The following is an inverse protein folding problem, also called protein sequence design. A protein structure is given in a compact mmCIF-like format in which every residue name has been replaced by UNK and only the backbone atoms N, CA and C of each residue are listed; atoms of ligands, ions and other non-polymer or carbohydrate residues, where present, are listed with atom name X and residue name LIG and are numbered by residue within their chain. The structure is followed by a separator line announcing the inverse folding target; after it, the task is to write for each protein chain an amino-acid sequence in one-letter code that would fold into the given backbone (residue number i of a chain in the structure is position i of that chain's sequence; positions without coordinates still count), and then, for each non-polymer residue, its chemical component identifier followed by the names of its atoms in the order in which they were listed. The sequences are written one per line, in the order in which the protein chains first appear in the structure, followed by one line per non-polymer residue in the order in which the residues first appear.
data_IF_774384884782
#
_entry.id   IF_774384884782
#
_cell.length_a   1.000
_cell.length_b   1.000
_cell.length_c   1.000
_cell.angle_alpha   90.00
_cell.angle_beta   90.00
_cell.angle_gamma   90.00
#
_symmetry.space_group_name_H-M   'P 1'
#
loop_
_entity.id
_entity.type
_entity.pdbx_description
1 polymer ?
#
# COMPACT_ATOMS: atom_id res chain seq x y z
N UNK A 1 7.71 15.06 14.72
CA UNK A 1 8.73 14.13 15.02
C UNK A 1 9.03 12.93 13.89
N UNK A 2 9.86 13.26 12.51
CA UNK A 2 10.53 12.72 11.60
C UNK A 2 10.88 11.51 11.83
N UNK A 3 9.96 10.26 12.00
CA UNK A 3 10.84 8.94 11.93
C UNK A 3 11.44 8.38 11.16
N UNK A 4 12.37 8.63 11.42
CA UNK A 4 13.45 7.30 10.77
C UNK A 4 13.02 6.16 9.86
N UNK A 5 12.69 6.21 8.72
CA UNK A 5 12.71 5.43 8.45
C UNK A 5 14.03 4.28 8.48
N UNK A 6 14.02 3.03 9.40
CA UNK A 6 14.47 1.73 9.10
C UNK A 6 15.22 1.06 8.03
N UNK A 7 15.96 1.60 7.06
CA UNK A 7 16.38 0.31 5.55
C UNK A 7 16.75 -0.96 5.78
N UNK A 8 17.28 -1.22 7.60
CA UNK A 8 17.20 -2.70 7.51
C UNK A 8 15.64 -3.29 7.47
N UNK A 9 14.54 -2.45 8.38
CA UNK A 9 13.23 -3.22 8.27
C UNK A 9 12.65 -3.32 6.89
N UNK A 10 13.16 -2.32 5.78
CA UNK A 10 12.59 -2.76 4.62
C UNK A 10 13.03 -3.34 3.71
N UNK A 11 14.35 -3.70 4.08
CA UNK A 11 15.05 -4.89 3.28
C UNK A 11 14.15 -5.89 3.85
N UNK A 12 14.20 -6.37 4.91
CA UNK A 12 13.83 -7.27 5.15
C UNK A 12 13.01 -7.67 5.14
N UNK A 13 11.35 -6.56 4.66
CA UNK A 13 10.11 -6.81 4.23
C UNK A 13 9.80 -7.88 2.62
N UNK A 14 10.59 -6.54 1.92
CA UNK A 14 11.24 -6.81 0.51
C UNK A 14 11.82 -8.13 0.57
N UNK A 15 12.70 -8.93 1.41
CA UNK A 15 13.22 -9.94 1.17
C UNK A 15 12.07 -11.32 1.19
N UNK A 16 11.61 -10.89 2.38
CA UNK A 16 10.81 -11.47 2.79
C UNK A 16 9.35 -12.03 1.55
N UNK A 17 8.75 -10.65 0.90
CA UNK A 17 8.24 -10.88 -0.25
C UNK A 17 8.88 -11.61 -1.21
N UNK A 18 9.68 -11.60 -1.51
CA UNK A 18 10.67 -12.04 -2.33
C UNK A 18 10.45 -13.43 -2.32
N UNK A 19 10.47 -14.19 -1.31
CA UNK A 19 10.69 -15.52 -0.95
C UNK A 19 9.15 -15.69 -0.72
N UNK A 20 8.24 -15.48 -0.53
CA UNK A 20 6.60 -15.51 -0.27
C UNK A 20 6.33 -15.51 -1.74
N UNK A 21 6.66 -14.77 -2.88
CA UNK A 21 6.23 -14.67 -4.46
C UNK A 21 7.21 -15.97 -4.69
N UNK A 22 8.69 -16.67 -4.60
CA UNK A 22 9.31 -17.92 -5.38
C UNK A 22 8.17 -18.73 -4.59
N UNK A 23 7.62 -19.19 -3.71
CA UNK A 23 6.96 -20.19 -2.83
C UNK A 23 5.55 -20.04 -3.89
N UNK A 24 4.75 -18.88 -3.72
CA UNK A 24 4.01 -19.17 -4.54
C UNK A 24 3.43 -19.60 -6.02
N UNK A 25 4.62 -18.48 -6.66
CA UNK A 25 5.11 -19.11 -8.13
C UNK A 25 5.43 -20.57 -8.14
N UNK A 26 5.66 -20.99 -7.66
CA UNK A 26 6.19 -22.52 -7.47
C UNK A 26 5.07 -23.48 -7.22
N UNK A 27 4.03 -23.22 -5.73
CA UNK A 27 2.72 -24.03 -5.49
C UNK A 27 1.92 -23.71 -6.26
N UNK A 28 1.78 -22.97 -7.01
CA UNK A 28 0.75 -22.59 -7.65
C UNK A 28 0.51 -23.23 -9.34
N UNK A 29 2.13 -22.95 -10.18
CA UNK A 29 2.60 -23.44 -11.43
C UNK A 29 3.55 -24.58 -11.35
N UNK A 30 3.52 -25.40 -10.77
CA UNK A 30 4.39 -26.59 -10.29
C UNK A 30 5.64 -25.95 -10.46
N UNK A 31 6.30 -25.26 -10.99
CA UNK A 31 7.22 -25.08 -12.15
C UNK A 31 7.93 -23.70 -11.91
N UNK A 32 9.19 -22.94 -11.56
CA UNK A 32 9.59 -21.77 -11.43
C UNK A 32 9.86 -21.40 -12.99
N UNK A 33 8.82 -20.74 -13.26
CA UNK A 33 8.90 -19.83 -14.94
C UNK A 33 8.82 -18.53 -14.55
N UNK A 34 9.13 -17.72 -15.38
CA UNK A 34 9.32 -16.13 -15.65
C UNK A 34 7.68 -15.98 -15.69
N UNK A 35 7.46 -16.46 -16.25
CA UNK A 35 5.43 -16.27 -16.36
C UNK A 35 5.20 -16.07 -14.85
N UNK A 36 4.96 -17.36 -14.07
CA UNK A 36 4.17 -17.91 -12.73
C UNK A 36 5.47 -16.85 -11.93
N UNK A 37 6.43 -16.40 -12.42
CA UNK A 37 7.12 -15.37 -11.42
C UNK A 37 6.12 -13.60 -11.48
N UNK A 38 6.23 -13.45 -12.46
CA UNK A 38 5.58 -12.37 -12.81
C UNK A 38 4.06 -12.34 -12.00
N UNK A 39 3.31 -13.26 -12.67
CA UNK A 39 1.81 -13.49 -12.12
C UNK A 39 1.68 -13.00 -10.31
N UNK A 40 2.76 -13.77 -9.88
CA UNK A 40 2.70 -13.92 -8.16
C UNK A 40 3.11 -13.07 -8.01
N UNK A 41 4.60 -12.34 -8.08
CA UNK A 41 4.97 -10.99 -7.90
C UNK A 41 3.42 -9.93 -8.20
N UNK A 42 2.94 -9.86 -9.73
CA UNK A 42 2.18 -8.79 -9.76
C UNK A 42 0.79 -9.09 -8.27
N UNK A 43 0.49 -10.13 -8.07
CA UNK A 43 -0.04 -10.19 -6.70
C UNK A 43 -0.09 -9.90 -5.56
N UNK A 44 0.93 -10.14 -5.36
CA UNK A 44 1.72 -9.92 -3.77
C UNK A 44 2.33 -8.49 -3.36
N UNK A 45 2.94 -7.70 -4.65
CA UNK A 45 3.32 -6.30 -4.45
C UNK A 45 1.92 -5.76 -5.21
N UNK A 46 1.02 -6.10 -5.49
CA UNK A 46 -0.55 -5.19 -5.86
C UNK A 46 -1.00 -5.07 -4.70
N UNK A 47 -0.81 -6.38 -3.72
CA UNK A 47 -1.76 -6.24 -1.92
C UNK A 47 -1.04 -5.66 -1.28
N UNK A 48 0.26 -5.26 -1.62
CA UNK A 48 0.85 -4.88 -0.45
C UNK A 48 1.34 -3.21 -0.35
N UNK A 49 0.93 -2.72 -2.21
CA UNK A 49 1.21 -1.15 -2.53
C UNK A 49 -0.25 -0.56 -2.53
N UNK A 50 -1.32 -1.79 -2.54
CA UNK A 50 -3.14 -1.58 -2.27
C UNK A 50 -3.19 -0.75 -0.80
N UNK A 51 -2.75 -1.61 -0.13
CA UNK A 51 -2.91 -1.73 1.78
C UNK A 51 -1.94 -0.72 2.20
N UNK A 52 -0.86 -0.46 1.41
CA UNK A 52 0.53 0.90 1.79
C UNK A 52 -0.53 1.80 0.90
N UNK A 53 -1.30 2.07 0.00
CA UNK A 53 -1.86 3.23 -0.65
C UNK A 53 -2.57 3.72 -0.21
N UNK A 54 -4.17 2.84 0.16
CA UNK A 54 -4.35 2.80 1.03
C UNK A 54 -4.84 4.12 2.06
N UNK A 55 -3.57 3.49 3.24
CA UNK A 55 -2.82 3.99 4.82
C UNK A 55 -2.53 5.31 4.80
N UNK A 56 -1.55 5.54 3.02
CA UNK A 56 -0.62 6.94 2.71
C UNK A 56 -1.69 7.83 2.16
N UNK A 57 -2.58 7.26 2.05
CA UNK A 57 -3.80 8.92 1.26
C UNK A 57 -4.61 8.70 2.64
N UNK A 58 -5.32 8.31 3.41
CA UNK A 58 -5.83 8.24 4.92
C UNK A 58 -4.64 9.52 5.33
N UNK A 59 -3.62 9.02 5.70
CA UNK A 59 -2.69 10.08 6.66
C UNK A 59 -2.29 11.14 5.76
N UNK A 60 -2.27 11.24 4.58
CA UNK A 60 -1.47 12.62 4.07
C UNK A 60 -2.92 13.51 3.93
N UNK A 61 -4.26 13.33 4.57
CA UNK A 61 -5.33 13.73 4.60
C UNK A 61 -6.42 13.99 3.88
N UNK A 62 -5.70 13.19 2.49
CA UNK A 62 -7.28 13.01 1.29
C UNK A 62 -8.38 12.69 1.88
N UNK A 63 -8.49 12.02 2.55
CA UNK A 63 -9.63 11.60 3.61
C UNK A 63 -10.24 12.67 3.98
N UNK A 64 -9.71 13.26 5.12
CA UNK A 64 -10.05 14.64 5.58
C UNK A 64 -10.77 15.44 4.68
N UNK A 65 -9.92 15.84 3.77
CA UNK A 65 -10.41 17.30 2.84
C UNK A 65 -12.07 16.30 2.16
N UNK A 66 -11.94 15.41 1.41
CA UNK A 66 -12.96 14.60 1.45
C UNK A 66 -14.04 14.74 1.97
N UNK A 67 -13.84 13.92 3.22
CA UNK A 67 -15.15 14.33 4.51
C UNK A 67 -15.78 15.52 4.66
N UNK A 68 -14.36 16.86 4.81
CA UNK A 68 -14.65 18.03 5.45
C UNK A 68 -15.84 18.65 4.04
N UNK A 69 -15.47 18.29 2.49
CA UNK A 69 -16.21 19.05 1.45
C UNK A 69 -17.31 18.32 1.41
N UNK A 70 -17.40 17.04 1.39
CA UNK A 70 -18.80 16.28 1.44
C UNK A 70 -19.42 16.52 2.79
N UNK A 71 -19.52 16.71 4.05
CA UNK A 71 -20.08 17.29 4.85
C UNK A 71 -20.45 18.35 4.68
N UNK A 72 -19.53 19.78 4.22
CA UNK A 72 -19.96 20.99 4.25
C UNK A 72 -21.42 20.94 2.87
N UNK A 73 -21.52 20.14 2.07
CA UNK A 73 -22.79 19.97 1.16
C UNK A 73 -23.48 19.57 2.22
N UNK A 74 -23.78 18.42 2.59
CA UNK A 74 -24.79 17.26 3.12
C UNK A 74 -25.10 18.05 3.85
N UNK A 75 -24.26 18.78 5.35
CA UNK A 75 -24.92 18.85 6.58
C UNK A 75 -25.82 19.95 6.78
N UNK A 76 -26.64 19.91 7.44
CA UNK A 76 -27.76 21.33 8.04
C UNK A 76 -26.92 22.07 9.01
N UNK A 77 -27.75 23.23 9.31
CA UNK A 77 -26.70 24.45 9.90
C UNK A 77 -26.46 23.89 11.39
N UNK A 78 -27.65 23.24 11.87
CA UNK A 78 -27.70 22.79 13.20
C UNK A 78 -26.32 21.52 13.35
N UNK A 79 -25.99 20.82 12.75
CA UNK A 79 -24.53 19.54 13.13
C UNK A 79 -23.86 19.94 12.51
N UNK A 80 -23.07 21.32 11.93
CA UNK A 80 -21.96 21.70 11.70
C UNK A 80 -20.88 22.48 12.68
N UNK A 81 -21.17 21.90 13.92
CA UNK A 81 -20.44 22.28 14.82
C UNK A 81 -20.30 21.20 16.01
N UNK A 82 -21.40 20.18 15.93
CA UNK A 82 -21.11 18.95 16.08
C UNK A 82 -19.74 18.24 15.06
N UNK A 83 -20.33 18.67 13.77
CA UNK A 83 -19.28 17.98 12.85
C UNK A 83 -17.87 18.38 12.91
N UNK A 84 -17.38 19.83 13.49
CA UNK A 84 -16.68 20.17 13.38
C UNK A 84 -15.38 19.96 14.07
N UNK A 85 -16.12 19.18 15.55
CA UNK A 85 -15.28 18.90 16.34
C UNK A 85 -14.87 17.54 16.29
N UNK A 86 -15.27 16.87 15.54
CA UNK A 86 -15.08 15.21 14.82
C UNK A 86 -13.56 15.08 14.85
N UNK A 87 -12.77 14.28 15.73
CA UNK A 87 -11.15 13.96 14.66
C UNK A 87 -11.21 13.48 13.21
N UNK A 88 -10.58 13.90 12.97
CA UNK A 88 -10.22 13.82 11.68
C UNK A 88 -9.80 12.41 11.01
N UNK A 89 -10.17 11.44 9.84
CA UNK A 89 -9.71 10.26 9.93
C UNK A 89 -7.89 9.96 9.67
N UNK A 90 -7.07 11.06 9.27
CA UNK A 90 -5.92 11.48 9.37
C UNK A 90 -5.13 11.08 11.10
N UNK A 91 -6.06 11.73 11.58
CA UNK A 91 -5.43 11.43 13.32
C UNK A 91 -6.04 10.38 14.27
N UNK A 92 -6.88 9.72 13.84
CA UNK A 92 -7.14 8.35 14.38
C UNK A 92 -6.74 6.96 13.87
N UNK A 93 -5.61 7.37 12.75
CA UNK A 93 -5.44 6.38 12.03
C UNK A 93 -3.51 6.13 12.30
N UNK A 94 -3.66 5.50 13.65
CA UNK A 94 -2.29 5.58 14.15
C UNK A 94 -0.90 5.25 13.54
N UNK A 95 -1.65 3.57 12.87
CA UNK A 95 -1.07 2.84 11.86
C UNK A 95 -0.22 3.42 11.06
N UNK A 96 1.35 3.18 11.17
CA UNK A 96 1.94 3.51 9.94
C UNK A 96 2.81 2.40 9.36
N UNK A 97 1.95 1.56 8.48
CA UNK A 97 2.42 0.98 7.43
C UNK A 97 3.06 1.33 6.30
N UNK A 98 3.44 2.39 6.25
CA UNK A 98 4.89 3.04 5.28
C UNK A 98 6.13 1.96 4.70
N UNK A 99 6.21 1.17 5.80
CA UNK A 99 6.98 -0.12 4.99
C UNK A 99 6.30 -0.99 4.42
N UNK A 100 4.80 -1.47 4.63
CA UNK A 100 4.37 -2.17 3.45
C UNK A 100 4.41 -1.58 2.07
N UNK A 101 4.01 -0.17 1.52
CA UNK A 101 4.18 0.25 0.73
C UNK A 101 5.42 0.77 0.35
N UNK A 102 6.56 0.81 0.86
CA UNK A 102 8.04 0.70 0.54
C UNK A 102 8.27 -0.42 -0.09
N UNK A 103 7.99 -1.94 0.74
CA UNK A 103 7.98 -2.81 -0.19
C UNK A 103 7.99 -3.87 -0.75
N UNK A 104 6.40 -2.65 -1.03
CA UNK A 104 5.50 -3.20 -2.33
C UNK A 104 6.29 -2.61 -3.48
N UNK A 105 6.81 -1.07 -3.59
CA UNK A 105 6.99 -0.44 -4.82
C UNK A 105 8.59 -1.50 -5.29
N UNK A 106 9.69 -1.82 -4.49
CA UNK A 106 10.54 -2.59 -5.17
C UNK A 106 9.93 -3.63 -5.98
N UNK A 107 9.32 -4.01 -5.76
CA UNK A 107 8.60 -5.70 -6.03
C UNK A 107 8.46 -5.49 -7.14
N UNK A 108 6.99 -4.54 -6.81
CA UNK A 108 6.20 -4.05 -8.30
C UNK A 108 7.33 -3.84 -9.25
N UNK A 109 8.02 -3.05 -9.20
CA UNK A 109 9.03 -2.52 -10.10
C UNK A 109 9.82 -3.82 -10.63
N UNK A 110 10.55 -4.35 -9.69
CA UNK A 110 10.98 -6.16 -10.35
C UNK A 110 10.04 -6.86 -11.24
N UNK A 111 8.66 -6.83 -11.12
CA UNK A 111 7.82 -7.58 -11.71
C UNK A 111 7.26 -6.83 -12.96
N UNK A 112 7.03 -5.36 -12.98
CA UNK A 112 7.67 -4.54 -14.44
C UNK A 112 8.75 -4.92 -15.27
N UNK A 113 10.00 -5.11 -14.81
CA UNK A 113 10.95 -5.52 -15.46
C UNK A 113 11.32 -6.66 -15.90
N UNK A 114 10.68 -7.74 -14.86
CA UNK A 114 10.76 -9.35 -15.54
C UNK A 114 9.27 -9.41 -17.02
N UNK A 115 8.51 -8.55 -16.61
CA UNK A 115 7.17 -8.53 -17.42
C UNK A 115 8.00 -7.95 -18.84
N UNK A 116 8.33 -6.94 -18.91
CA UNK A 116 9.64 -6.48 -19.89
C UNK A 116 10.38 -7.45 -20.53
N UNK A 117 11.31 -7.99 -19.75
CA UNK A 117 12.38 -8.82 -20.20
C UNK A 117 11.64 -10.49 -20.71
N UNK A 118 10.14 -10.50 -20.23
CA UNK A 118 9.32 -11.50 -20.62
C UNK A 118 8.80 -11.09 -22.54
N UNK A 119 8.49 -9.99 -22.86
CA UNK A 119 7.85 -9.85 -23.99
C UNK A 119 9.51 -9.28 -25.11
N UNK A 120 10.40 -9.08 -24.39
CA UNK A 120 11.69 -9.35 -25.53
C UNK A 120 12.40 -10.32 -26.19
#
# INVERSE_FOLDING_TARGET
MKRRISMKRNIIVFLISQLVIVISAYSVYEKISLLGYINASFFVSGFLLFIGGIVFVVRTGFFDFFMKSSRKVFARKDQREAIESMRAPSEVLSASPTWLFLAGMPTFILMLVALVLYYL
#
